data_IF_807633874743
#
_entry.id   IF_807633874743
#
_cell.length_a   1.000
_cell.length_b   1.000
_cell.length_c   1.000
_cell.angle_alpha   90.00
_cell.angle_beta   90.00
_cell.angle_gamma   90.00
#
_symmetry.space_group_name_H-M   'P 1'
#
loop_
_entity.id
_entity.type
_entity.pdbx_description
1 polymer ?
#
# COMPACT_ATOMS: atom_id res chain seq x y z
N UNK A 1 4.92 -14.24 16.52
CA UNK A 1 4.33 -13.89 14.85
C UNK A 1 3.90 -13.06 14.54
N UNK A 2 3.96 -12.40 13.37
CA UNK A 2 3.85 -11.34 12.94
C UNK A 2 2.12 -11.75 11.94
N UNK A 3 1.21 -11.06 12.52
CA UNK A 3 -0.09 -10.71 11.57
C UNK A 3 -0.26 -9.72 10.29
N UNK A 4 -0.75 -10.43 9.63
CA UNK A 4 -1.20 -9.84 8.22
C UNK A 4 -1.83 -8.96 8.31
N UNK A 5 -2.59 -7.77 8.28
CA UNK A 5 -3.58 -7.07 8.07
C UNK A 5 -3.53 -6.26 6.58
N UNK A 6 -5.09 -6.36 6.07
CA UNK A 6 -5.36 -6.10 4.81
C UNK A 6 -6.98 -5.04 5.39
N UNK A 7 -6.53 -3.69 4.47
CA UNK A 7 -7.70 -3.06 4.57
C UNK A 7 -7.97 -2.22 3.67
N UNK A 8 -9.60 -3.00 3.25
CA UNK A 8 -10.13 -2.41 1.90
C UNK A 8 -11.19 -2.39 1.85
N UNK A 9 -12.36 -1.53 1.07
CA UNK A 9 -13.50 -1.38 0.36
C UNK A 9 -13.72 -0.91 -0.44
N UNK A 10 -14.78 -1.89 -1.08
CA UNK A 10 -15.29 -1.60 -2.37
C UNK A 10 -14.59 -3.21 -3.03
N UNK A 11 -15.29 -3.43 -4.27
CA UNK A 11 -14.78 -4.63 -5.33
C UNK A 11 -13.45 -4.16 -6.01
N UNK A 12 -12.50 -5.18 -5.65
CA UNK A 12 -11.46 -5.01 -6.51
C UNK A 12 -10.84 -6.01 -6.96
N UNK A 13 -10.90 -6.35 -8.56
CA UNK A 13 -10.37 -7.79 -9.43
C UNK A 13 -8.61 -8.47 -8.95
N UNK A 14 -8.41 -7.27 -8.27
CA UNK A 14 -7.10 -7.66 -7.40
C UNK A 14 -6.34 -7.71 -6.25
N UNK A 15 -7.40 -7.77 -5.33
CA UNK A 15 -7.55 -8.44 -4.05
C UNK A 15 -7.56 -9.99 -3.47
N UNK A 16 -8.01 -10.13 -4.05
CA UNK A 16 -8.29 -12.22 -4.50
C UNK A 16 -6.56 -12.24 -4.70
N UNK A 17 -5.90 -12.45 -5.98
CA UNK A 17 -4.79 -12.87 -6.30
C UNK A 17 -3.65 -12.30 -4.84
N UNK A 18 -4.14 -11.14 -4.18
CA UNK A 18 -3.28 -10.44 -3.46
C UNK A 18 -3.02 -11.54 -1.64
N UNK A 19 -4.53 -11.84 -1.39
CA UNK A 19 -4.91 -12.61 -0.76
C UNK A 19 -4.00 -14.07 -0.85
N UNK A 20 -4.27 -15.15 -2.15
CA UNK A 20 -3.65 -15.77 -2.20
C UNK A 20 -2.34 -15.88 -2.05
N UNK A 21 -1.53 -15.17 -2.76
CA UNK A 21 -0.57 -14.52 -2.65
C UNK A 21 0.38 -14.63 -1.53
N UNK A 22 -0.33 -13.94 -0.31
CA UNK A 22 0.51 -13.99 0.70
C UNK A 22 -0.21 -14.97 1.76
N UNK A 23 -0.82 -16.00 1.36
CA UNK A 23 -0.83 -17.00 1.88
C UNK A 23 -0.38 -18.24 1.42
N UNK A 24 0.19 -18.00 0.55
CA UNK A 24 1.27 -19.02 -0.65
C UNK A 24 2.92 -19.02 0.23
N UNK A 25 3.12 -17.82 0.49
CA UNK A 25 4.22 -16.87 1.40
C UNK A 25 4.10 -17.44 2.74
N UNK A 26 3.06 -16.89 3.35
CA UNK A 26 2.47 -17.31 5.03
C UNK A 26 2.02 -18.18 5.27
N UNK A 27 1.90 -19.29 4.91
CA UNK A 27 1.05 -20.58 4.98
C UNK A 27 0.40 -20.34 6.43
N UNK A 28 1.34 -20.57 7.37
CA UNK A 28 0.70 -20.43 8.80
C UNK A 28 0.84 -19.33 9.63
N UNK A 29 0.55 -17.81 9.36
CA UNK A 29 0.36 -16.78 9.68
C UNK A 29 -0.82 -16.54 9.51
N UNK A 30 -1.28 -15.66 10.58
CA UNK A 30 -2.37 -14.98 10.70
C UNK A 30 -2.77 -13.61 9.77
N UNK A 31 -3.83 -13.89 9.11
CA UNK A 31 -4.13 -12.95 7.98
C UNK A 31 -5.90 -12.31 8.13
N UNK A 32 -5.86 -11.16 8.41
CA UNK A 32 -6.74 -10.78 8.17
C UNK A 32 -7.42 -9.71 7.02
N UNK A 33 -8.29 -9.69 6.69
CA UNK A 33 -9.06 -8.52 5.87
C UNK A 33 -10.68 -7.83 6.17
N UNK A 34 -10.00 -6.69 6.45
CA UNK A 34 -10.70 -5.71 7.24
C UNK A 34 -11.46 -5.16 6.32
N UNK A 35 -12.97 -5.44 6.03
CA UNK A 35 -13.49 -4.70 5.08
C UNK A 35 -15.13 -5.00 4.84
N UNK A 36 -15.53 -4.19 3.75
CA UNK A 36 -16.66 -3.92 3.62
C UNK A 36 -17.83 -5.18 3.19
N UNK A 37 -18.91 -5.08 3.02
CA UNK A 37 -19.84 -6.68 2.94
C UNK A 37 -19.64 -6.75 0.91
N UNK A 38 -18.95 -5.88 0.36
CA UNK A 38 -18.47 -5.91 -1.09
C UNK A 38 -17.95 -6.82 -1.01
N UNK A 39 -16.65 -6.84 -0.17
CA UNK A 39 -16.07 -8.02 -0.52
C UNK A 39 -16.02 -9.93 -0.22
N UNK A 40 -17.31 -9.78 0.44
CA UNK A 40 -17.89 -11.00 0.59
C UNK A 40 -18.18 -12.10 -0.60
N UNK A 41 -18.31 -11.35 -1.49
CA UNK A 41 -18.31 -12.47 -2.73
C UNK A 41 -16.76 -12.91 -3.17
N UNK A 42 -16.13 -12.82 -2.46
CA UNK A 42 -14.34 -12.60 -3.35
C UNK A 42 -14.44 -14.33 -3.22
N UNK A 43 -14.47 -14.97 -2.14
CA UNK A 43 -14.74 -16.70 -1.76
C UNK A 43 -12.61 -16.22 -1.02
N UNK A 44 -12.69 -15.85 -0.47
CA UNK A 44 -11.21 -16.05 0.46
C UNK A 44 -11.55 -16.56 2.12
N UNK A 45 -12.41 -16.89 2.92
CA UNK A 45 -12.38 -17.80 3.81
C UNK A 45 -11.33 -18.31 4.12
N UNK A 46 -11.13 -19.44 2.71
CA UNK A 46 -9.64 -20.92 3.76
C UNK A 46 -8.25 -20.02 3.22
N UNK A 47 -8.23 -18.66 2.70
CA UNK A 47 -7.56 -17.96 2.86
C UNK A 47 -6.76 -17.04 3.94
N UNK A 48 -8.21 -15.87 4.16
CA UNK A 48 -7.57 -14.98 5.56
C UNK A 48 -9.30 -14.97 6.19
N UNK A 49 -9.12 -14.50 7.62
CA UNK A 49 -10.13 -14.37 8.34
C UNK A 49 -11.05 -12.58 7.56
N UNK A 50 -11.98 -13.11 7.32
CA UNK A 50 -12.71 -11.83 6.64
C UNK A 50 -13.39 -10.85 8.32
N UNK A 51 -12.78 -9.55 8.33
CA UNK A 51 -13.75 -8.66 9.50
C UNK A 51 -14.46 -7.44 9.18
N UNK A 52 -15.56 -7.76 9.52
CA UNK A 52 -16.41 -6.30 9.31
C UNK A 52 -16.09 -5.31 9.43
N UNK A 53 -15.73 -4.34 8.66
CA UNK A 53 -15.05 -2.81 9.08
C UNK A 53 -15.73 -1.66 9.93
N UNK A 54 -17.40 -2.13 9.80
CA UNK A 54 -18.45 -1.00 10.97
C UNK A 54 -18.07 -1.80 11.66
N UNK A 55 -17.29 -2.88 12.40
CA UNK A 55 -17.41 -3.32 13.83
C UNK A 55 -16.37 -2.36 14.88
N UNK A 56 -15.56 -2.06 14.07
CA UNK A 56 -14.06 -1.01 14.62
C UNK A 56 -13.91 0.22 14.32
N UNK A 57 -15.41 0.84 13.84
CA UNK A 57 -15.59 2.18 13.14
C UNK A 57 -15.62 3.40 14.40
N UNK A 58 -15.44 2.99 15.85
CA UNK A 58 -16.15 3.73 16.83
C UNK A 58 -14.63 4.83 16.88
N UNK A 59 -13.64 4.79 17.44
CA UNK A 59 -12.72 5.32 17.23
C UNK A 59 -12.30 6.23 16.16
N UNK A 60 -12.76 5.63 15.00
CA UNK A 60 -12.63 6.35 13.47
C UNK A 60 -13.65 7.59 13.22
N UNK A 61 -14.92 7.22 13.92
CA UNK A 61 -15.77 7.73 13.63
C UNK A 61 -15.70 9.32 14.83
N UNK A 62 -15.14 9.57 16.12
CA UNK A 62 -14.50 10.24 16.56
C UNK A 62 -13.22 10.68 16.03
N UNK A 63 -12.55 10.78 15.55
CA UNK A 63 -11.35 11.33 14.83
C UNK A 63 -11.81 11.85 13.95
N UNK A 64 -13.40 11.24 13.07
CA UNK A 64 -13.93 11.85 11.27
C UNK A 64 -14.60 13.75 11.84
N UNK A 65 -15.02 13.67 13.90
CA UNK A 65 -15.50 15.11 14.31
C UNK A 65 -14.76 16.13 14.60
N UNK A 66 -13.36 15.97 14.11
CA UNK A 66 -12.31 16.95 14.63
C UNK A 66 -11.28 16.69 12.91
N UNK A 67 -11.90 15.73 12.18
CA UNK A 67 -10.68 16.24 10.79
C UNK A 67 -11.14 17.03 10.21
N UNK A 68 -10.07 17.89 9.50
CA UNK A 68 -10.58 19.37 8.75
C UNK A 68 -9.53 18.66 7.58
N UNK A 69 -10.55 18.85 6.30
CA UNK A 69 -10.14 18.11 5.32
C UNK A 69 -8.63 19.30 4.63
N UNK A 70 -7.63 18.95 4.24
CA UNK A 70 -6.87 19.80 3.63
C UNK A 70 -5.79 19.24 2.53
N UNK A 71 -6.20 18.38 1.85
CA UNK A 71 -6.31 18.44 0.35
C UNK A 71 -7.08 18.43 -1.01
N UNK A 72 -6.43 18.13 -2.03
CA UNK A 72 -6.85 18.04 -3.62
C UNK A 72 -7.79 16.88 -4.02
N UNK A 73 -7.69 16.04 -3.21
CA UNK A 73 -8.03 14.29 -3.27
C UNK A 73 -9.73 14.80 -2.55
N UNK A 74 -10.76 13.86 -2.84
CA UNK A 74 -12.06 13.56 -2.48
C UNK A 74 -11.78 13.41 -0.81
N UNK A 75 -13.07 14.24 -0.16
CA UNK A 75 -12.96 14.08 1.34
C UNK A 75 -12.79 12.72 2.12
N UNK A 76 -13.87 11.85 1.29
CA UNK A 76 -14.07 10.71 1.41
C UNK A 76 -13.14 9.57 1.60
N UNK A 77 -12.12 9.82 0.60
CA UNK A 77 -10.22 8.93 0.24
C UNK A 77 -9.65 9.40 1.08
N UNK A 78 -9.50 10.80 1.50
CA UNK A 78 -8.13 10.93 2.41
C UNK A 78 -8.76 10.84 3.97
N UNK A 79 -9.98 11.10 4.07
CA UNK A 79 -10.68 10.58 5.45
C UNK A 79 -10.34 9.33 6.00
N UNK A 80 -10.83 8.43 5.06
CA UNK A 80 -10.63 7.09 5.13
C UNK A 80 -9.12 6.64 5.29
N UNK A 81 -7.94 7.31 4.68
CA UNK A 81 -6.16 6.90 4.53
C UNK A 81 -6.09 6.73 5.88
N UNK A 82 -6.76 8.08 6.55
CA UNK A 82 -6.77 8.34 8.35
C UNK A 82 -7.14 7.54 8.98
N UNK A 83 -8.93 7.03 8.79
CA UNK A 83 -9.70 6.46 9.76
C UNK A 83 -8.98 4.88 10.14
N UNK A 84 -8.52 4.26 8.78
CA UNK A 84 -8.03 2.72 8.86
C UNK A 84 -6.49 2.58 10.07
N UNK A 85 -6.31 3.39 10.02
CA UNK A 85 -5.56 3.27 11.68
C UNK A 85 -5.88 3.17 12.58
N UNK A 86 -7.30 3.92 12.97
CA UNK A 86 -7.98 3.96 14.38
C UNK A 86 -9.13 1.98 14.15
N UNK A 87 -9.10 1.85 13.08
CA UNK A 87 -9.86 0.91 12.52
C UNK A 87 -8.75 -0.44 13.16
N UNK A 88 -7.58 0.01 12.85
CA UNK A 88 -6.80 -1.19 12.81
C UNK A 88 -6.52 -1.32 14.37
N UNK A 89 -6.42 -0.51 14.55
CA UNK A 89 -6.02 -0.10 15.93
C UNK A 89 -6.94 -1.05 17.06
N UNK A 90 -8.11 -0.55 17.05
CA UNK A 90 -9.12 -0.77 17.63
C UNK A 90 -9.34 -3.07 17.58
N UNK A 91 -9.00 -3.02 16.28
CA UNK A 91 -9.28 -4.32 15.90
C UNK A 91 -8.21 -5.00 17.18
N UNK A 92 -6.89 -4.60 16.69
CA UNK A 92 -5.39 -5.30 17.22
C UNK A 92 -5.87 -5.36 18.87
N UNK A 93 -6.18 -4.48 19.41
CA UNK A 93 -6.30 -4.51 20.63
C UNK A 93 -7.18 -5.37 20.99
N UNK A 94 -8.63 -4.99 20.68
CA UNK A 94 -9.94 -6.24 21.58
C UNK A 94 -9.11 -7.88 20.67
N UNK A 95 -8.46 -7.92 19.70
CA UNK A 95 -8.14 -9.47 19.56
C UNK A 95 -6.72 -9.57 20.09
N UNK A 96 -5.77 -8.63 20.63
CA UNK A 96 -4.68 -8.90 22.00
C UNK A 96 -3.68 -9.23 20.28
N UNK A 97 -3.84 -8.87 19.46
CA UNK A 97 -2.55 -8.96 18.76
C UNK A 97 -1.17 -8.22 18.55
N UNK A 98 -0.37 -8.84 19.48
CA UNK A 98 1.10 -7.99 19.56
C UNK A 98 1.76 -7.34 18.58
N UNK A 99 1.81 -7.89 17.45
CA UNK A 99 2.81 -7.42 16.31
C UNK A 99 2.12 -7.93 15.13
N UNK A 100 2.13 -6.71 14.08
CA UNK A 100 1.24 -7.26 13.18
C UNK A 100 1.82 -6.55 11.67
N UNK A 101 1.88 -6.86 10.41
CA UNK A 101 2.32 -5.90 9.41
C UNK A 101 0.82 -5.45 8.84
N UNK A 102 0.97 -3.95 8.36
CA UNK A 102 -0.52 -3.69 7.23
C UNK A 102 0.17 -3.43 6.20
N UNK A 103 -0.64 -3.98 5.08
CA UNK A 103 -0.12 -4.12 3.75
C UNK A 103 -1.24 -3.66 3.14
N UNK A 104 -0.58 -2.60 1.69
CA UNK A 104 -1.86 -2.41 0.74
C UNK A 104 -2.67 -3.41 0.41
N UNK A 105 -3.60 -3.26 -0.29
CA UNK A 105 -4.48 -3.93 -0.93
C UNK A 105 -3.83 -4.28 -2.33
N UNK A 106 -2.78 -3.50 -3.09
CA UNK A 106 -2.25 -3.86 -4.41
C UNK A 106 -0.75 -4.50 -3.91
N UNK A 107 -0.20 -4.86 -2.81
CA UNK A 107 0.87 -5.32 -2.41
C UNK A 107 1.18 -6.69 -2.50
N UNK A 108 2.49 -6.97 -2.83
CA UNK A 108 2.69 -8.61 -3.18
C UNK A 108 3.45 -8.93 -2.52
N UNK A 109 3.27 -10.22 -1.88
CA UNK A 109 4.55 -10.62 -0.41
C UNK A 109 5.23 -11.39 -1.53
N UNK A 110 6.25 -11.54 -1.64
CA UNK A 110 7.35 -13.01 -2.17
C UNK A 110 8.49 -13.58 -0.80
N UNK A 111 7.66 -12.74 0.61
CA UNK A 111 8.60 -13.46 1.60
C UNK A 111 7.81 -14.09 2.43
N UNK A 112 8.24 -14.59 4.01
CA UNK A 112 7.25 -14.48 4.81
C UNK A 112 7.58 -13.51 5.87
N UNK A 113 6.69 -12.79 6.50
CA UNK A 113 6.26 -11.91 7.08
C UNK A 113 7.86 -11.46 8.51
N UNK A 114 7.58 -12.09 8.83
CA UNK A 114 8.43 -12.88 10.53
C UNK A 114 9.71 -13.12 9.82
N UNK A 115 10.07 -13.38 8.74
CA UNK A 115 11.30 -13.44 8.47
C UNK A 115 12.53 -11.77 8.09
N UNK A 116 11.63 -11.03 7.18
CA UNK A 116 12.09 -9.99 6.49
C UNK A 116 11.85 -8.64 7.74
N UNK A 117 11.02 -9.34 8.45
CA UNK A 117 10.32 -8.18 9.76
C UNK A 117 10.50 -8.39 10.85
N UNK A 118 11.37 -9.03 11.73
CA UNK A 118 12.01 -9.23 12.36
C UNK A 118 12.76 -9.00 13.53
N UNK A 119 13.56 -8.02 11.91
CA UNK A 119 14.76 -7.17 12.70
C UNK A 119 14.40 -6.20 13.03
N UNK A 120 12.91 -5.63 12.60
CA UNK A 120 12.63 -4.38 13.10
C UNK A 120 11.65 -3.94 14.06
N UNK A 121 11.42 -5.32 14.68
CA UNK A 121 10.24 -5.16 16.19
C UNK A 121 10.11 -3.89 17.35
N UNK A 122 11.80 -3.61 17.54
CA UNK A 122 11.83 -2.65 18.24
C UNK A 122 11.66 -1.69 17.57
N UNK A 123 11.14 -0.93 16.66
CA UNK A 123 10.77 0.00 16.28
C UNK A 123 9.25 0.65 16.57
N UNK A 124 9.34 1.49 16.55
CA UNK A 124 7.62 2.02 16.38
C UNK A 124 6.97 1.39 15.36
N UNK A 125 7.88 1.76 13.63
CA UNK A 125 6.88 0.99 13.07
C UNK A 125 7.81 1.31 11.53
N UNK A 126 7.78 0.42 11.08
CA UNK A 126 8.50 0.34 9.30
C UNK A 126 7.57 1.30 8.41
N UNK A 127 8.53 1.64 7.42
CA UNK A 127 7.54 2.49 6.44
C UNK A 127 8.61 1.99 5.02
N UNK A 128 8.15 2.46 4.01
CA UNK A 128 9.07 2.59 2.88
C UNK A 128 9.20 3.95 2.70
N UNK A 129 10.08 3.81 1.12
CA UNK A 129 10.82 5.67 0.75
C UNK A 129 9.49 6.26 0.87
N UNK A 130 9.84 7.92 1.03
CA UNK A 130 8.94 9.05 1.43
C UNK A 130 8.04 8.45 2.28
N UNK A 131 8.30 7.91 3.44
CA UNK A 131 7.00 7.33 4.43
C UNK A 131 5.84 6.84 3.84
N UNK A 132 5.98 6.16 2.60
CA UNK A 132 4.56 5.16 2.40
C UNK A 132 4.28 4.35 3.12
N UNK A 133 3.29 4.12 3.81
CA UNK A 133 2.87 3.30 4.42
C UNK A 133 2.06 1.88 3.97
N UNK A 134 2.34 1.56 2.56
CA UNK A 134 2.17 0.11 2.07
C UNK A 134 2.52 -1.51 2.37
N UNK A 135 3.62 -1.58 3.42
CA UNK A 135 4.31 -2.29 3.78
C UNK A 135 4.69 -1.86 5.29
N UNK A 136 3.85 -1.92 6.18
CA UNK A 136 4.13 -1.18 7.76
C UNK A 136 3.91 -1.83 8.96
N UNK A 137 4.88 -2.29 9.57
CA UNK A 137 5.15 -3.36 10.65
C UNK A 137 4.36 -2.58 11.93
N UNK A 138 3.67 -2.90 12.87
CA UNK A 138 3.01 -1.82 13.83
C UNK A 138 3.85 -2.95 15.12
N UNK A 139 3.76 -2.77 16.38
CA UNK A 139 3.02 -3.40 17.36
C UNK A 139 1.74 -2.59 18.01
N UNK A 140 1.02 -3.75 18.97
CA UNK A 140 -0.50 -3.27 19.66
C UNK A 140 0.07 -1.20 20.24
N UNK A 141 1.63 -1.37 20.86
CA UNK A 141 1.41 0.15 21.33
C UNK A 141 2.15 0.77 20.70
N UNK A 142 2.52 0.57 19.49
CA UNK A 142 3.34 1.54 18.26
C UNK A 142 2.10 2.32 17.60
N UNK A 143 0.76 1.05 17.15
CA UNK A 143 -0.47 1.23 16.74
C UNK A 143 -0.90 2.54 17.86
N UNK A 144 -1.13 2.57 18.59
CA UNK A 144 -1.81 3.42 19.64
C UNK A 144 -1.00 4.68 19.77
N UNK A 145 0.13 4.87 19.93
CA UNK A 145 1.32 6.40 19.78
C UNK A 145 0.70 6.73 18.49
N UNK A 146 0.67 6.35 17.27
CA UNK A 146 0.31 6.70 16.10
C UNK A 146 -1.06 7.22 15.97
N UNK A 147 -1.96 6.48 16.43
CA UNK A 147 -2.91 7.25 16.45
C UNK A 147 -3.28 8.04 17.23
N UNK A 148 -2.75 8.56 18.64
CA UNK A 148 -2.49 9.74 19.44
C UNK A 148 -1.85 10.81 18.70
N UNK A 149 -0.98 10.31 18.23
CA UNK A 149 -0.03 11.04 17.62
C UNK A 149 -1.15 12.13 15.56
N UNK A 150 -1.79 11.27 15.25
CA UNK A 150 -3.06 11.31 14.22
C UNK A 150 -3.94 12.57 14.80
N UNK A 151 -4.29 12.05 16.01
CA UNK A 151 -5.39 13.00 16.74
C UNK A 151 -4.72 14.31 16.89
N UNK A 152 -3.65 14.55 17.64
CA UNK A 152 -3.01 15.81 17.85
C UNK A 152 -2.42 16.45 16.85
N UNK A 153 -1.82 16.15 15.97
CA UNK A 153 -2.23 16.69 14.05
C UNK A 153 -3.33 17.55 14.24
N UNK A 154 -4.78 17.30 14.60
CA UNK A 154 -5.94 17.60 14.74
C UNK A 154 -6.23 18.52 15.90
N UNK A 155 -5.67 18.80 16.74
CA UNK A 155 -6.01 19.07 17.66
C UNK A 155 -4.85 19.96 18.44
N UNK A 156 -3.63 19.66 18.19
CA UNK A 156 -2.73 20.72 18.85
C UNK A 156 -2.45 22.13 17.85
N UNK A 157 -3.26 23.25 18.71
CA UNK A 157 -2.83 24.28 18.21
C UNK A 157 -1.41 24.74 17.22
N UNK A 158 -0.61 24.03 17.84
CA UNK A 158 1.08 24.41 17.04
C UNK A 158 1.14 23.85 15.65
N UNK A 159 0.52 21.99 15.50
CA UNK A 159 0.71 21.34 14.59
C UNK A 159 -0.25 21.36 13.81
N UNK A 160 -1.22 22.43 14.02
CA UNK A 160 -2.60 22.66 13.25
C UNK A 160 -2.10 23.94 12.34
N UNK A 161 -1.34 24.91 13.20
CA UNK A 161 -0.81 25.79 12.51
C UNK A 161 0.23 25.76 10.83
N UNK A 162 1.06 24.54 11.69
CA UNK A 162 2.06 24.08 10.88
C UNK A 162 1.42 23.16 9.52
N UNK A 163 0.93 22.67 9.72
CA UNK A 163 -0.44 22.10 8.63
C UNK A 163 -1.02 23.10 7.76
N UNK A 164 -1.77 24.45 8.22
CA UNK A 164 -2.12 25.22 7.58
C UNK A 164 -1.14 25.87 6.36
N UNK A 165 -0.14 25.99 6.98
CA UNK A 165 1.06 26.63 6.44
C UNK A 165 1.47 25.60 5.36
N UNK A 166 1.42 24.32 5.41
CA UNK A 166 1.96 23.21 4.43
C UNK A 166 0.75 23.51 3.18
N UNK A 167 -0.40 23.13 3.77
CA UNK A 167 -1.56 23.40 3.25
C UNK A 167 -1.94 24.47 1.85
N UNK A 168 -1.57 25.93 2.49
CA UNK A 168 -1.06 27.02 2.32
C UNK A 168 -0.35 27.06 0.73
N UNK A 169 0.98 26.41 0.95
CA UNK A 169 1.89 26.04 0.14
C UNK A 169 1.65 25.40 -1.01
N UNK A 170 0.65 24.30 -1.18
CA UNK A 170 -0.39 23.47 -1.94
C UNK A 170 -1.21 23.93 -2.94
N UNK A 171 -1.49 25.07 -2.55
CA UNK A 171 -2.42 25.83 -2.97
C UNK A 171 -2.18 27.14 -4.01
N UNK A 172 -0.42 27.71 -3.55
CA UNK A 172 0.03 28.44 -3.88
C UNK A 172 0.92 28.01 -4.73
N UNK A 173 1.39 26.86 -5.03
CA UNK A 173 1.88 26.25 -5.90
C UNK A 173 1.33 25.74 -7.56
N UNK A 174 -0.39 25.57 -6.48
CA UNK A 174 -1.30 24.68 -7.94
C UNK A 174 -0.57 23.48 -7.91
N UNK A 175 -0.18 22.67 -7.15
CA UNK A 175 0.29 21.32 -6.93
C UNK A 175 -0.93 20.52 -6.52
N UNK A 176 -1.18 19.14 -6.92
CA UNK A 176 -2.28 18.63 -6.49
C UNK A 176 -1.51 17.23 -5.33
N UNK A 177 -2.52 17.34 -4.50
CA UNK A 177 -1.94 16.60 -3.12
C UNK A 177 -2.31 17.52 -1.81
N UNK A 178 -2.46 17.63 -0.93
CA UNK A 178 -1.82 18.22 0.73
C UNK A 178 -1.89 16.91 1.79
N UNK A 179 -2.84 16.98 2.76
CA UNK A 179 -2.24 16.51 4.20
C UNK A 179 -2.89 14.99 3.78
N UNK A 180 -2.48 13.81 4.17
CA UNK A 180 -2.89 13.23 4.13
C UNK A 180 -2.38 12.19 5.33
N UNK A 181 -2.53 10.63 5.61
CA UNK A 181 -1.51 9.92 5.88
C UNK A 181 -0.21 9.25 6.01
N UNK A 182 -0.09 9.87 4.70
CA UNK A 182 1.71 9.91 4.81
C UNK A 182 2.69 11.10 5.31
N UNK A 183 1.62 12.45 5.70
CA UNK A 183 1.86 13.43 6.04
C UNK A 183 2.23 13.12 7.73
N UNK A 184 1.31 12.27 8.07
CA UNK A 184 1.29 11.95 9.51
C UNK A 184 2.61 10.86 9.97
N UNK A 185 3.08 9.92 9.16
CA UNK A 185 4.11 9.08 9.13
C UNK A 185 5.33 9.98 9.10
N UNK A 186 5.41 10.70 8.10
CA UNK A 186 6.39 12.19 7.98
C UNK A 186 6.84 12.31 9.13
N UNK A 187 5.80 13.13 9.69
CA UNK A 187 5.25 14.10 11.12
C UNK A 187 6.24 13.61 12.14
N UNK A 188 5.78 12.10 12.02
CA UNK A 188 5.71 11.35 13.50
C UNK A 188 7.60 11.03 13.41
N UNK A 189 7.54 10.72 12.02
CA UNK A 189 9.26 10.98 12.21
C UNK A 189 10.12 11.63 12.20
N UNK A 190 9.69 12.73 12.00
CA UNK A 190 10.04 14.25 12.43
C UNK A 190 10.31 14.57 13.88
N UNK A 191 9.29 14.02 14.53
CA UNK A 191 9.06 14.36 15.54
C UNK A 191 9.90 13.17 16.94
N UNK A 192 9.67 12.22 16.20
CA UNK A 192 10.10 11.13 17.04
C UNK A 192 11.34 9.94 15.96
N UNK A 193 12.63 10.61 16.36
CA UNK A 193 13.53 10.51 15.13
C UNK A 193 14.23 9.01 16.33
N UNK A 194 14.34 8.50 14.89
CA UNK A 194 15.21 7.09 15.13
C UNK A 194 14.22 5.98 15.63
N UNK A 195 13.00 6.09 15.48
CA UNK A 195 12.29 4.84 16.68
C UNK A 195 11.47 4.49 14.77
N UNK A 196 11.48 4.55 13.83
CA UNK A 196 11.03 4.07 12.97
C UNK A 196 12.44 3.57 12.01
N UNK A 197 11.87 2.81 10.72
CA UNK A 197 12.85 2.23 10.15
C UNK A 197 12.29 1.91 8.32
N UNK A 198 13.44 2.44 7.85
CA UNK A 198 13.09 2.67 5.98
C UNK A 198 13.19 0.93 5.40
N UNK A 199 12.44 0.50 5.05
CA UNK A 199 12.52 -1.36 3.97
C UNK A 199 12.83 -0.86 3.24
N UNK A 200 12.51 -0.06 2.43
CA UNK A 200 12.92 -0.03 1.22
C UNK A 200 14.69 -0.03 0.76
N UNK A 201 15.36 0.40 1.96
CA UNK A 201 16.82 0.21 2.04
C UNK A 201 17.26 -0.90 2.34
N UNK A 202 18.47 -1.66 1.39
CA UNK A 202 18.26 -3.07 1.55
C UNK A 202 18.93 -3.10 3.41
N UNK A 203 18.08 -4.38 3.35
CA UNK A 203 18.98 -5.16 4.81
C UNK A 203 19.03 -6.35 4.96
N UNK A 204 20.42 -6.71 5.16
CA UNK A 204 20.90 -7.91 4.41
C UNK A 204 20.46 -8.55 3.35
N UNK A 205 20.69 -7.54 2.10
CA UNK A 205 20.09 -8.09 1.09
C UNK A 205 18.68 -8.52 0.59
N UNK A 206 17.49 -7.99 1.47
CA UNK A 206 16.26 -7.97 1.99
C UNK A 206 16.01 -6.53 1.57
N UNK A 207 15.03 -5.95 0.47
CA UNK A 207 14.25 -5.12 0.96
C UNK A 207 12.75 -4.95 0.37
N UNK A 208 12.03 -4.01 0.75
CA UNK A 208 10.43 -3.96 -0.23
C UNK A 208 10.78 -3.06 -1.09
N UNK A 209 10.35 -3.62 -2.32
CA UNK A 209 9.38 -2.42 -3.05
C UNK A 209 8.34 -1.53 -3.20
N UNK A 210 8.89 -0.41 -2.80
CA UNK A 210 7.66 0.72 -2.27
C UNK A 210 6.69 1.13 -3.61
N UNK A 211 7.65 1.22 -5.14
CA UNK A 211 6.33 1.46 -6.15
C UNK A 211 7.36 1.06 -7.31
N UNK A 212 6.75 0.56 -7.85
CA UNK A 212 7.25 -0.44 -9.11
C UNK A 212 7.39 0.44 -10.23
N UNK A 213 6.85 2.19 -10.34
CA UNK A 213 6.64 3.19 -10.91
C UNK A 213 7.78 4.39 -10.85
N UNK A 214 8.54 3.66 -9.29
CA UNK A 214 9.33 4.87 -8.80
C UNK A 214 10.59 4.27 -8.48
N UNK A 215 12.27 4.85 -9.12
CA UNK A 215 13.39 4.60 -8.73
C UNK A 215 13.62 3.96 -7.50
N UNK A 216 13.29 4.82 -6.09
CA UNK A 216 13.66 4.83 -4.86
C UNK A 216 14.99 4.24 -4.62
N UNK A 217 16.04 4.74 -5.47
CA UNK A 217 17.56 4.02 -5.30
C UNK A 217 17.38 2.45 -6.10
N UNK A 218 16.67 2.22 -6.83
CA UNK A 218 16.70 1.11 -7.74
C UNK A 218 16.78 1.56 -9.25
N UNK A 219 17.68 0.42 -10.11
CA UNK A 219 17.64 1.16 -11.28
C UNK A 219 16.55 0.70 -12.11
N UNK A 220 16.56 1.74 -13.22
CA UNK A 220 14.84 1.70 -13.80
C UNK A 220 15.25 0.86 -15.24
N UNK A 221 14.04 0.13 -15.81
CA UNK A 221 13.76 -0.52 -17.10
C UNK A 221 13.82 0.84 -18.58
N UNK A 222 14.97 1.57 -18.80
CA UNK A 222 15.02 2.06 -19.79
C UNK A 222 14.64 1.86 -20.66
N UNK A 223 14.75 0.27 -21.08
CA UNK A 223 14.15 -0.08 -22.34
C UNK A 223 12.32 -0.56 -22.67
N UNK A 224 12.09 -0.72 -21.12
CA UNK A 224 10.31 -0.80 -21.04
C UNK A 224 9.77 0.48 -21.21
N UNK A 225 9.50 0.85 -22.82
CA UNK A 225 8.57 1.80 -23.24
C UNK A 225 6.60 0.97 -23.16
N UNK A 226 6.68 0.72 -21.49
CA UNK A 226 5.39 0.41 -21.01
C UNK A 226 3.99 1.33 -21.42
N UNK A 227 3.45 0.80 -21.81
CA UNK A 227 1.90 1.44 -22.21
C UNK A 227 1.59 2.27 -21.51
N UNK A 228 1.94 2.22 -19.88
CA UNK A 228 1.54 3.42 -19.02
C UNK A 228 1.80 4.68 -19.33
N UNK A 229 1.32 5.64 -19.54
CA UNK A 229 1.87 6.86 -20.05
C UNK A 229 2.61 7.28 -19.31
N UNK A 230 3.89 7.93 -19.80
CA UNK A 230 5.15 8.42 -19.63
C UNK A 230 5.78 8.15 -17.78
N UNK A 231 5.64 6.81 -17.37
CA UNK A 231 6.38 6.19 -15.92
C UNK A 231 7.21 4.86 -16.81
N UNK A 232 8.54 5.21 -16.50
CA UNK A 232 9.35 4.14 -16.39
C UNK A 232 9.40 3.12 -15.60
N UNK A 233 9.43 1.94 -15.53
CA UNK A 233 8.93 0.81 -14.38
C UNK A 233 10.65 0.45 -13.81
N UNK A 234 10.67 0.57 -12.90
CA UNK A 234 12.29 -0.46 -11.64
C UNK A 234 12.17 -1.48 -12.54
N UNK A 235 13.59 -1.86 -12.74
CA UNK A 235 13.92 -2.76 -13.41
C UNK A 235 14.13 -4.18 -12.51
N UNK A 236 13.25 -5.12 -12.66
CA UNK A 236 12.84 -6.63 -11.55
C UNK A 236 13.28 -7.27 -12.48
N UNK A 237 14.48 -8.20 -11.86
CA UNK A 237 15.25 -9.04 -12.57
C UNK A 237 14.63 -10.65 -11.86
N UNK A 238 14.72 -11.41 -12.34
CA UNK A 238 14.28 -12.68 -11.45
C UNK A 238 14.74 -13.81 -11.58
N UNK A 239 14.96 -14.18 -10.35
CA UNK A 239 15.98 -14.96 -10.16
C UNK A 239 15.33 -16.23 -9.45
N UNK A 240 15.35 -17.62 -9.45
CA UNK A 240 14.74 -18.40 -9.20
C UNK A 240 13.21 -18.15 -8.43
N UNK A 241 12.41 -17.83 -9.41
CA UNK A 241 10.76 -17.18 -9.25
C UNK A 241 11.01 -16.33 -8.49
N UNK A 242 11.98 -15.30 -7.84
CA UNK A 242 12.10 -14.36 -6.66
C UNK A 242 12.01 -12.74 -7.80
N UNK A 243 11.31 -12.13 -7.04
CA UNK A 243 12.14 -10.78 -7.92
C UNK A 243 13.80 -10.10 -7.20
N UNK A 244 14.02 -9.55 -8.22
CA UNK A 244 14.96 -8.46 -7.61
C UNK A 244 15.25 -7.10 -8.41
N UNK A 245 16.09 -5.91 -6.95
CA UNK A 245 16.41 -4.88 -7.96
C UNK A 245 17.73 -4.92 -8.04
N UNK A 246 18.26 -3.96 -8.66
CA UNK A 246 19.71 -3.70 -8.57
C UNK A 246 19.86 -2.20 -8.05
N UNK A 247 20.64 -2.28 -6.74
CA UNK A 247 20.38 -0.97 -5.97
C UNK A 247 21.54 0.12 -6.21
N UNK A 248 21.23 0.96 -6.18
CA UNK A 248 22.23 1.90 -7.47
C UNK A 248 23.23 2.45 -6.73
N UNK A 249 23.34 2.62 -5.22
CA UNK A 249 24.13 3.34 -4.64
C UNK A 249 25.84 2.35 -4.30
N UNK A 250 25.60 0.99 -4.31
CA UNK A 250 26.40 -0.26 -4.74
C UNK A 250 26.61 -1.10 -5.62
N UNK A 251 25.28 -1.36 -6.81
CA UNK A 251 25.25 -1.97 -7.89
C UNK A 251 25.05 -3.09 -7.48
N UNK A 252 24.47 -3.62 -5.65
CA UNK A 252 23.90 -4.79 -5.61
C UNK A 252 23.19 -5.41 -5.85
N UNK A 253 22.48 -6.58 -5.86
CA UNK A 253 21.52 -7.21 -6.76
C UNK A 253 20.77 -7.58 -4.98
N UNK A 254 19.66 -6.91 -4.94
CA UNK A 254 18.79 -6.91 -3.88
C UNK A 254 17.41 -7.82 -4.01
N UNK A 255 17.19 -8.59 -3.24
CA UNK A 255 15.98 -9.61 -3.42
C UNK A 255 14.77 -8.40 -2.68
N UNK A 256 14.01 -8.13 -3.07
CA UNK A 256 12.58 -7.96 -3.13
C UNK A 256 11.30 -9.04 -2.28
N UNK A 257 11.24 -8.70 -0.96
CA UNK A 257 10.09 -9.48 0.01
C UNK A 257 8.92 -9.14 -0.14
N UNK A 258 8.00 -7.99 -0.89
CA UNK A 258 7.27 -7.67 -1.52
C UNK A 258 7.17 -6.15 -2.63
N UNK A 259 6.58 -6.26 -3.35
CA UNK A 259 6.42 -5.37 -4.09
C UNK A 259 4.96 -4.13 -4.30
N UNK A 260 4.70 -3.16 -4.65
CA UNK A 260 3.92 -2.05 -4.07
C UNK A 260 3.70 -1.84 -6.13
N UNK A 261 2.37 -2.75 -6.51
CA UNK A 261 1.77 -2.58 -7.44
C UNK A 261 0.50 -1.04 -7.51
N UNK A 262 1.24 -0.08 -7.30
CA UNK A 262 0.96 1.16 -7.19
C UNK A 262 -0.11 1.71 -8.35
N UNK A 263 -1.50 2.06 -8.09
CA UNK A 263 -2.01 2.61 -9.59
C UNK A 263 -2.11 2.01 -10.55
N UNK A 264 -1.32 2.45 -12.01
CA UNK A 264 -1.15 1.59 -13.56
C UNK A 264 -0.90 0.33 -13.38
N UNK A 265 -0.08 -0.20 -11.52
CA UNK A 265 0.45 -1.36 -12.07
C UNK A 265 -0.18 -2.17 -11.58
N UNK A 266 -1.58 -1.83 -10.69
CA UNK A 266 -2.59 -2.80 -10.63
C UNK A 266 -3.00 -3.72 -12.62
N UNK A 267 -2.36 -3.54 -13.37
CA UNK A 267 -2.82 -4.07 -14.09
C UNK A 267 -1.87 -4.71 -14.74
N UNK A 268 -0.64 -4.87 -14.19
CA UNK A 268 0.79 -6.28 -14.56
C UNK A 268 0.56 -6.58 -13.64
N UNK A 269 -0.33 -6.89 -12.37
CA UNK A 269 -0.19 -7.44 -11.35
C UNK A 269 0.07 -9.34 -11.73
N UNK A 270 -0.74 -9.85 -12.61
CA UNK A 270 -0.48 -11.30 -13.29
C UNK A 270 0.55 -11.55 -13.41
N UNK A 271 1.89 -10.60 -13.82
CA UNK A 271 3.07 -10.75 -13.96
C UNK A 271 3.87 -11.23 -12.86
N UNK A 272 3.42 -10.78 -11.57
CA UNK A 272 4.53 -10.96 -10.91
C UNK A 272 4.01 -12.23 -9.76
N UNK A 273 2.84 -13.01 -9.76
CA UNK A 273 1.87 -14.12 -9.12
C UNK A 273 2.62 -15.36 -9.58
N UNK A 274 2.48 -15.77 -8.64
CA UNK A 274 2.96 -17.02 -8.19
C UNK A 274 1.86 -18.31 -8.12
N UNK A 275 2.02 -19.87 -8.50
CA UNK A 275 1.28 -20.94 -8.30
C UNK A 275 2.06 -21.34 -6.25
N UNK A 276 0.58 -22.31 -6.11
CA UNK A 276 1.38 -23.27 -4.94
C UNK A 276 2.67 -23.89 -4.80
N UNK A 277 3.22 -23.91 -5.90
CA UNK A 277 4.57 -24.43 -5.38
C UNK A 277 5.82 -23.05 -5.66
N UNK A 278 5.49 -21.60 -5.13
CA UNK A 278 6.11 -20.68 -5.59
C UNK A 278 6.70 -20.34 -7.04
N UNK A 279 5.76 -20.51 -8.09
CA UNK A 279 6.60 -20.61 -9.42
C UNK A 279 5.62 -19.89 -10.32
N UNK A 280 6.30 -18.93 -10.67
CA UNK A 280 5.62 -17.71 -11.31
C UNK A 280 4.70 -18.38 -12.45
N UNK A 281 3.66 -17.75 -12.48
CA UNK A 281 2.45 -17.65 -13.28
C UNK A 281 2.63 -16.76 -14.72
N UNK A 282 3.27 -17.79 -15.24
CA UNK A 282 3.60 -16.54 -16.90
C UNK A 282 3.18 -17.59 -17.87
N UNK A 283 3.37 -16.83 -19.37
CA UNK A 283 3.02 -17.92 -20.47
C UNK A 283 1.36 -17.10 -21.17
N UNK A 284 1.52 -17.52 -22.69
CA UNK A 284 0.46 -16.67 -22.97
C UNK A 284 -1.15 -16.50 -22.86
N UNK A 285 -1.02 -18.04 -22.56
CA UNK A 285 -2.79 -18.33 -22.08
C UNK A 285 -2.70 -17.40 -20.85
N UNK A 286 -2.01 -17.97 -20.08
CA UNK A 286 -2.59 -16.90 -18.34
C UNK A 286 -2.55 -15.47 -18.84
N UNK A 287 -2.03 -14.89 -19.35
CA UNK A 287 -1.90 -13.87 -20.14
C UNK A 287 -3.03 -13.26 -20.48
N UNK A 288 -3.50 -13.88 -21.45
CA UNK A 288 -4.87 -13.22 -22.58
C UNK A 288 -6.53 -14.14 -21.28
N UNK A 289 -5.91 -15.14 -20.56
CA UNK A 289 -7.36 -15.20 -19.09
C UNK A 289 -7.00 -14.46 -18.10
N UNK A 290 -6.09 -13.70 -18.15
CA UNK A 290 -6.16 -12.50 -17.22
C UNK A 290 -6.87 -10.99 -17.69
N UNK A 291 -6.23 -10.92 -18.77
CA UNK A 291 -6.84 -9.76 -19.77
C UNK A 291 -8.37 -9.58 -20.32
N UNK A 292 -8.60 -10.85 -20.27
CA UNK A 292 -10.13 -11.15 -20.79
C UNK A 292 -11.19 -11.22 -19.58
N UNK A 293 -10.69 -10.50 -18.22
CA UNK A 293 -11.52 -11.26 -16.86
C UNK A 293 -12.24 -9.71 -17.12
N UNK A 294 -13.79 -9.73 -17.10
CA UNK A 294 -14.28 -8.73 -17.07
C UNK A 294 -14.30 -7.60 -16.50
N UNK A 295 -14.04 -7.40 -14.85
CA UNK A 295 -13.42 -6.44 -14.68
C UNK A 295 -12.33 -5.13 -15.36
N UNK A 296 -11.47 -5.89 -16.11
CA UNK A 296 -10.08 -5.64 -16.43
C UNK A 296 -10.43 -4.78 -18.11
N UNK A 297 -11.28 -6.16 -18.51
CA UNK A 297 -11.79 -5.73 -19.95
C UNK A 297 -12.82 -4.05 -20.04
N UNK A 298 -13.81 -4.28 -18.99
CA UNK A 298 -14.71 -2.48 -18.78
C UNK A 298 -13.83 -1.94 -18.13
N UNK A 299 -12.70 -2.15 -17.41
CA UNK A 299 -12.08 -0.57 -16.94
C UNK A 299 -10.96 -0.35 -18.32
N UNK A 300 -10.81 -1.27 -19.43
CA UNK A 300 -10.30 -0.41 -20.86
C UNK A 300 -10.94 0.04 -21.28
N UNK A 301 -12.51 -0.54 -21.29
CA UNK A 301 -13.62 0.36 -22.43
C UNK A 301 -13.49 1.68 -21.87
N UNK A 302 -13.91 1.85 -20.79
CA UNK A 302 -14.29 2.99 -19.78
C UNK A 302 -12.97 4.08 -19.96
N UNK A 303 -11.79 3.76 -20.39
CA UNK A 303 -10.37 4.58 -20.40
C UNK A 303 -10.54 4.75 -22.11
N UNK A 304 -10.65 4.22 -22.54
CA UNK A 304 -10.88 4.39 -24.15
C UNK A 304 -11.91 5.60 -24.38
N UNK A 305 -12.86 5.17 -24.02
CA UNK A 305 -14.09 6.44 -24.08
C UNK A 305 -13.78 7.85 -23.35
N UNK A 306 -13.53 7.75 -22.49
CA UNK A 306 -12.54 8.46 -21.60
C UNK A 306 -11.93 9.55 -22.36
N UNK A 307 -10.97 8.83 -23.09
CA UNK A 307 -10.07 9.71 -24.23
C UNK A 307 -10.37 9.89 -25.28
N UNK A 308 -11.50 9.38 -25.92
CA UNK A 308 -12.37 9.69 -26.38
C UNK A 308 -13.10 10.92 -26.35
N UNK A 309 -13.63 10.97 -25.36
CA UNK A 309 -14.10 12.34 -24.89
C UNK A 309 -13.26 13.40 -24.94
N UNK A 310 -11.98 13.30 -23.94
CA UNK A 310 -11.23 14.20 -23.89
C UNK A 310 -11.05 15.05 -25.43
N UNK A 311 -10.66 14.31 -26.17
CA UNK A 311 -10.22 14.46 -27.77
C UNK A 311 -10.45 15.35 -28.33
N UNK A 312 -11.82 15.10 -28.19
CA UNK A 312 -13.49 15.67 -28.48
C UNK A 312 -13.55 17.21 -27.99
N UNK A 313 -13.30 16.96 -26.75
CA UNK A 313 -13.89 17.77 -25.92
C UNK A 313 -12.46 18.85 -26.32
N UNK A 314 -11.32 18.24 -26.58
CA UNK A 314 -10.32 19.82 -26.87
C UNK A 314 -10.43 20.19 -28.10
N UNK A 315 -11.12 19.18 -29.01
CA UNK A 315 -10.99 19.82 -30.59
C UNK A 315 -12.27 20.55 -30.78
N UNK A 316 -13.12 20.91 -29.95
CA UNK A 316 -14.39 21.95 -29.69
C UNK A 316 -14.28 23.29 -29.66
N UNK A 317 -13.10 23.47 -28.62
CA UNK A 317 -12.36 24.62 -28.14
C UNK A 317 -11.65 25.00 -29.35
#
# INVERSE_FOLDING_TARGET
>A
MIAIIIVHTGKSYYLKPIIEQARIYNPNTAIYLISDSSTKSLEVNDLCTHINIEEYKNSANRFKEIYTHKSSNSYEFELFCFMRWFIIRDFVLENSIESFVCIDSDFLLFDEVDKFLTPFLEKDFTICDECLPNCTLFSDSSIQKFCAFIESMYLNPKIVNELDAVFANYKLSGELGGICDMTAFTWYQKYNSNTTANISIPHNGVAVDDCYYKSSGYCIDKKSKQLIVGRIPKLILWKNDLPYGIYENNNELVRFAGSHLQGGAKRIIYKFLVDKNKKRKHGFFYTISWLLKPQIFNYRIKRVINKIKLIIENNIR
#
